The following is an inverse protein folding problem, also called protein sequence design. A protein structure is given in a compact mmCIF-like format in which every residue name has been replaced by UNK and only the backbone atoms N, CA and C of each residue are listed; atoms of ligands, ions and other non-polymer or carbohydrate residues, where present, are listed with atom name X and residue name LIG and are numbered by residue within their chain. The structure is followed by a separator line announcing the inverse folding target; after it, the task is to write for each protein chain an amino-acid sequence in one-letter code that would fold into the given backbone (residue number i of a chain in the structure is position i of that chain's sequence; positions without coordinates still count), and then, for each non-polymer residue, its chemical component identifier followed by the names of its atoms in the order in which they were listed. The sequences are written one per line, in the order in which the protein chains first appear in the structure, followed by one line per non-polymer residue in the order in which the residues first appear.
data_IF_588030087984
#
_entry.id   IF_588030087984
#
_cell.length_a   1.000
_cell.length_b   1.000
_cell.length_c   1.000
_cell.angle_alpha   90.00
_cell.angle_beta   90.00
_cell.angle_gamma   90.00
#
_symmetry.space_group_name_H-M   'P 1'
#
loop_
_entity.id
_entity.type
_entity.pdbx_description
1 polymer ?
#
# COMPACT_ATOMS: atom_id res chain seq x y z
N UNK A 1 -21.79 -0.61 2.11
CA UNK A 1 -19.99 -0.49 2.23
C UNK A 1 -19.31 -1.82 2.96
N UNK A 2 -17.74 -2.20 2.43
CA UNK A 2 -17.23 -2.84 3.08
C UNK A 2 -16.01 -1.83 4.01
N UNK A 3 -15.99 -2.53 5.06
CA UNK A 3 -14.98 -2.11 6.13
C UNK A 3 -13.65 -2.55 5.91
N UNK A 4 -12.22 -1.60 5.77
CA UNK A 4 -11.30 -2.31 5.19
C UNK A 4 -9.89 -1.35 6.60
N UNK A 5 -8.98 -2.46 7.21
CA UNK A 5 -8.10 -1.67 7.75
C UNK A 5 -6.94 -1.29 6.73
N UNK A 6 -6.79 -0.54 6.88
CA UNK A 6 -5.56 0.30 6.18
C UNK A 6 -3.91 0.11 6.71
N UNK A 7 -3.13 -0.44 6.01
CA UNK A 7 -2.09 -0.12 6.62
C UNK A 7 -0.86 0.16 5.60
N UNK A 8 -0.64 1.42 6.10
CA UNK A 8 1.07 1.96 5.31
C UNK A 8 2.13 1.89 5.57
N UNK A 9 3.11 1.01 4.53
CA UNK A 9 4.29 0.17 5.22
C UNK A 9 5.12 1.24 4.07
N UNK A 10 6.66 1.50 4.92
CA UNK A 10 7.61 2.00 4.29
C UNK A 10 8.90 0.98 3.97
N UNK A 11 8.93 -0.30 4.39
CA UNK A 11 9.64 -1.52 4.87
C UNK A 11 10.16 -1.35 6.05
N UNK A 12 10.28 -0.36 6.58
CA UNK A 12 10.98 -0.69 8.11
C UNK A 12 10.23 -1.57 8.90
N UNK A 13 11.14 -2.40 10.27
CA UNK A 13 10.50 -2.67 11.07
C UNK A 13 9.93 -1.97 12.01
N UNK A 14 10.12 -0.80 12.16
CA UNK A 14 9.13 0.42 12.87
C UNK A 14 7.96 0.52 12.30
N UNK A 15 7.34 0.43 11.35
CA UNK A 15 6.41 0.50 10.20
C UNK A 15 5.37 -1.23 10.64
N UNK A 16 6.32 -2.16 10.39
CA UNK A 16 5.46 -3.25 10.32
C UNK A 16 5.52 -4.30 11.70
N UNK A 17 6.32 -3.13 12.76
CA UNK A 17 5.29 -3.64 14.11
C UNK A 17 3.74 -3.12 14.73
N UNK A 18 3.23 -2.77 13.72
CA UNK A 18 1.51 -2.69 13.33
C UNK A 18 0.67 -3.83 13.11
N UNK A 19 1.31 -4.60 12.29
CA UNK A 19 1.08 -5.68 11.63
C UNK A 19 0.46 -6.49 12.68
N UNK A 20 0.14 -7.08 13.60
CA UNK A 20 -0.26 -7.96 14.92
C UNK A 20 -1.38 -6.77 15.05
N UNK A 21 -1.49 -5.60 15.52
CA UNK A 21 -2.41 -4.86 16.14
C UNK A 21 -3.91 -4.99 14.91
N UNK A 22 -3.44 -4.20 13.47
CA UNK A 22 -4.05 -4.31 12.59
C UNK A 22 -4.56 -5.96 12.17
N UNK A 23 -3.83 -6.86 12.02
CA UNK A 23 -4.71 -8.47 12.05
C UNK A 23 -5.49 -8.45 12.82
N UNK A 24 -5.70 -7.77 14.19
CA UNK A 24 -6.51 -8.14 15.31
C UNK A 24 -7.73 -7.45 14.93
N UNK A 25 -7.65 -6.30 14.17
CA UNK A 25 -8.48 -5.05 14.49
C UNK A 25 -9.60 -5.72 12.61
N UNK A 26 -8.58 -6.76 12.00
CA UNK A 26 -9.41 -7.32 10.69
C UNK A 26 -9.78 -8.81 10.96
N UNK A 27 -9.72 -9.27 12.20
CA UNK A 27 -10.45 -10.17 12.44
C UNK A 27 -11.73 -9.92 13.37
N UNK A 28 -11.73 -9.04 14.21
CA UNK A 28 -12.34 -8.68 14.74
C UNK A 28 -14.01 -7.87 14.53
N UNK A 29 -13.83 -7.02 13.19
CA UNK A 29 -14.37 -6.95 12.31
C UNK A 29 -14.67 -7.09 11.46
N UNK A 30 -14.30 -8.20 10.51
CA UNK A 30 -14.30 -8.92 9.52
C UNK A 30 -14.14 -8.30 8.36
N UNK A 31 -13.20 -7.10 8.77
CA UNK A 31 -12.56 -6.39 7.28
C UNK A 31 -11.20 -6.60 6.52
N UNK A 32 -11.46 -5.85 5.15
CA UNK A 32 -10.55 -6.35 4.69
C UNK A 32 -9.20 -5.96 5.10
N UNK A 33 -8.30 -6.10 5.18
CA UNK A 33 -6.39 -5.98 5.59
C UNK A 33 -6.17 -5.36 4.27
N UNK A 34 -5.74 -4.02 4.13
CA UNK A 34 -5.57 -3.62 2.99
C UNK A 34 -3.11 -2.86 3.23
N UNK A 35 -2.49 -3.87 2.92
CA UNK A 35 -1.31 -3.22 3.30
C UNK A 35 -0.77 -2.43 1.95
N UNK A 36 -0.10 -0.99 2.36
CA UNK A 36 -0.99 0.17 1.55
C UNK A 36 1.19 0.24 1.40
N UNK A 37 1.86 0.50 0.36
CA UNK A 37 3.52 1.06 0.39
C UNK A 37 2.76 2.49 -0.56
N UNK A 38 3.29 3.42 -0.77
CA UNK A 38 3.52 4.74 -1.21
C UNK A 38 5.33 4.97 -1.92
N UNK A 39 4.93 4.95 -3.29
CA UNK A 39 6.50 5.31 -3.98
C UNK A 39 6.42 6.43 -4.40
N UNK A 40 7.83 7.36 -4.82
CA UNK A 40 7.36 8.33 -5.36
C UNK A 40 7.80 8.04 -6.75
N UNK A 41 6.55 8.63 -7.58
CA UNK A 41 6.53 8.90 -9.48
C UNK A 41 7.79 9.46 -9.52
N UNK A 42 8.37 8.93 -10.61
CA UNK A 42 9.80 9.65 -11.60
C UNK A 42 9.19 10.75 -11.99
N UNK A 43 10.21 11.52 -11.60
CA UNK A 43 10.07 13.04 -12.69
C UNK A 43 9.67 14.14 -11.57
N UNK A 44 8.93 13.99 -10.53
CA UNK A 44 8.68 15.11 -9.59
C UNK A 44 9.73 16.23 -9.26
N UNK A 45 9.51 17.13 -9.69
CA UNK A 45 10.50 18.06 -9.39
C UNK A 45 10.81 18.78 -7.93
N UNK A 46 9.93 18.22 -6.93
CA UNK A 46 10.50 18.75 -5.36
C UNK A 46 11.27 18.08 -4.95
N UNK A 47 11.48 16.60 -5.72
CA UNK A 47 12.41 15.35 -5.25
C UNK A 47 13.57 15.64 -6.39
N UNK A 48 14.04 16.45 -6.94
CA UNK A 48 14.71 16.48 -8.63
C UNK A 48 16.13 15.99 -7.67
N UNK A 49 16.03 14.86 -7.03
CA UNK A 49 17.58 14.33 -6.47
C UNK A 49 18.80 14.53 -8.00
N UNK A 50 19.98 14.55 -8.03
CA UNK A 50 20.69 14.94 -8.85
C UNK A 50 20.95 13.39 -10.12
N UNK A 51 20.96 12.63 -9.49
CA UNK A 51 20.94 11.48 -9.76
C UNK A 51 19.91 10.09 -9.98
N UNK A 52 19.38 9.68 -10.26
CA UNK A 52 18.12 8.72 -10.16
C UNK A 52 18.87 7.73 -11.68
N UNK A 53 19.33 6.20 -10.81
CA UNK A 53 19.49 5.62 -12.22
C UNK A 53 17.71 4.87 -13.05
N UNK A 54 18.17 4.91 -14.42
CA UNK A 54 17.23 4.90 -14.97
C UNK A 54 15.86 3.39 -14.66
N UNK A 55 16.84 2.68 -14.08
CA UNK A 55 15.89 1.51 -13.48
C UNK A 55 15.41 1.28 -12.16
N UNK A 56 15.74 2.26 -11.30
CA UNK A 56 15.49 2.69 -9.79
C UNK A 56 13.66 2.58 -9.92
N UNK A 57 13.40 3.46 -10.37
CA UNK A 57 11.23 2.97 -10.10
C UNK A 57 11.05 1.65 -10.77
N UNK A 58 11.48 0.76 -11.62
CA UNK A 58 10.87 -0.38 -11.82
C UNK A 58 11.42 -1.35 -10.79
N UNK A 59 12.70 -1.28 -10.21
CA UNK A 59 12.78 -1.89 -9.06
C UNK A 59 12.90 -1.23 -7.96
N UNK A 60 11.90 -0.67 -7.57
CA UNK A 60 11.45 0.23 -6.44
C UNK A 60 9.95 -0.35 -6.23
N UNK A 61 9.54 -0.65 -7.73
CA UNK A 61 8.19 -1.39 -8.23
C UNK A 61 8.02 -2.57 -7.64
N UNK A 62 9.06 -3.77 -7.87
CA UNK A 62 9.74 -4.52 -8.03
C UNK A 62 9.28 -4.84 -6.58
N UNK A 63 10.46 -4.50 -5.47
CA UNK A 63 11.03 -4.58 -4.47
C UNK A 63 9.36 -4.82 -3.64
N UNK A 64 8.80 -3.43 -3.88
CA UNK A 64 7.41 -3.44 -3.16
C UNK A 64 6.48 -4.26 -3.30
N UNK A 65 6.34 -4.54 -4.53
CA UNK A 65 5.54 -6.27 -4.88
C UNK A 65 5.98 -7.23 -4.15
N UNK A 66 6.98 -7.51 -4.11
CA UNK A 66 7.39 -8.38 -3.67
C UNK A 66 7.83 -8.69 -2.28
N UNK A 67 7.77 -7.28 -1.26
CA UNK A 67 7.63 -7.20 0.22
C UNK A 67 6.16 -7.47 0.41
N UNK A 68 5.38 -6.73 -0.12
CA UNK A 68 3.66 -6.46 0.48
C UNK A 68 3.45 -7.90 -0.13
N UNK A 69 3.58 -8.62 -1.02
CA UNK A 69 3.27 -9.96 -1.19
C UNK A 69 3.74 -11.27 -0.10
N UNK A 70 4.80 -11.06 0.29
CA UNK A 70 5.45 -11.54 1.27
C UNK A 70 4.75 -11.36 2.78
N UNK A 71 4.42 -10.46 2.92
CA UNK A 71 3.56 -10.03 4.26
C UNK A 71 2.50 -10.40 3.84
N UNK A 72 1.61 -10.56 3.07
CA UNK A 72 0.12 -10.73 2.55
C UNK A 72 0.28 -11.82 2.96
N UNK A 73 0.90 -12.87 2.17
CA UNK A 73 0.58 -14.15 2.39
C UNK A 73 0.78 -15.42 3.80
N UNK A 74 1.68 -14.49 4.78
CA UNK A 74 2.19 -14.51 6.29
C UNK A 74 1.25 -14.40 7.12
N UNK A 75 0.14 -12.93 6.57
CA UNK A 75 -1.06 -12.76 7.38
C UNK A 75 -2.40 -13.07 6.79
N UNK A 76 -2.59 -14.08 5.68
CA UNK A 76 -3.53 -14.73 4.85
C UNK A 76 -3.93 -15.88 5.77
N UNK A 77 -2.76 -16.73 6.24
CA UNK A 77 -2.10 -17.81 7.11
C UNK A 77 -2.92 -17.71 8.08
N UNK A 78 -3.53 -16.26 8.65
CA UNK A 78 -4.25 -16.30 9.98
C UNK A 78 -6.02 -16.19 10.17
N UNK A 79 -6.24 -16.38 8.74
CA UNK A 79 -7.99 -16.48 8.41
C UNK A 79 -8.48 -14.55 8.01
N UNK A 80 -7.73 -14.10 7.65
CA UNK A 80 -8.01 -12.67 7.38
C UNK A 80 -7.93 -12.57 5.48
N UNK A 81 -8.80 -11.99 4.87
CA UNK A 81 -8.72 -11.17 3.75
C UNK A 81 -7.86 -10.35 3.91
N UNK A 82 -6.35 -10.54 3.10
CA UNK A 82 -5.67 -9.32 3.14
C UNK A 82 -5.72 -9.02 1.65
N UNK A 83 -5.21 -7.73 0.87
CA UNK A 83 -4.90 -7.13 -0.24
C UNK A 83 -4.03 -6.37 -0.05
N UNK A 84 -2.93 -6.29 -1.00
CA UNK A 84 -1.74 -5.45 -1.51
C UNK A 84 -1.94 -4.43 -2.46
N UNK A 85 -1.14 -2.52 -2.01
CA UNK A 85 -1.78 -1.73 -2.37
C UNK A 85 -0.33 -0.77 -2.62
N UNK A 86 0.08 -0.60 -4.05
CA UNK A 86 1.09 -0.19 -4.43
C UNK A 86 0.14 1.26 -4.91
N UNK A 87 0.63 2.63 -4.19
CA UNK A 87 0.04 4.03 -4.72
C UNK A 87 1.67 4.77 -5.15
N UNK A 88 1.14 5.78 -6.28
CA UNK A 88 2.29 6.66 -6.82
C UNK A 88 1.87 7.90 -5.48
N UNK A 89 2.23 8.76 -4.90
CA UNK A 89 2.21 9.93 -4.48
C UNK A 89 3.33 10.65 -3.96
N UNK A 90 3.69 11.90 -4.09
CA UNK A 90 4.28 12.66 -3.02
C UNK A 90 4.44 12.92 -1.84
N UNK A 91 3.23 12.27 -1.11
CA UNK A 91 2.68 12.34 0.68
C UNK A 91 2.27 11.33 0.88
N UNK A 92 1.94 10.97 2.44
CA UNK A 92 1.05 10.25 2.58
C UNK A 92 -0.34 10.77 2.61
N UNK A 93 -0.34 11.83 2.83
CA UNK A 93 -1.87 12.58 2.66
C UNK A 93 -1.98 12.39 1.44
N UNK A 94 -1.46 13.20 0.23
CA UNK A 94 -2.11 12.82 -1.07
C UNK A 94 -2.78 10.80 -1.09
N UNK A 95 -1.65 10.01 -0.85
CA UNK A 95 -2.08 9.14 -0.95
C UNK A 95 -3.45 8.19 -0.23
N UNK A 96 -3.67 8.98 0.96
CA UNK A 96 -5.46 8.81 1.32
C UNK A 96 -6.01 9.05 0.58
N UNK A 97 -6.02 10.41 0.21
CA UNK A 97 -7.09 10.83 -0.66
C UNK A 97 -7.35 10.25 -2.03
N UNK A 98 -5.82 10.18 -2.53
CA UNK A 98 -6.57 9.06 -3.92
C UNK A 98 -7.32 7.51 -3.43
N UNK A 99 -7.56 7.19 -2.21
CA UNK A 99 -7.68 6.01 -1.82
C UNK A 99 -9.43 6.42 -2.03
N UNK A 100 -10.06 7.55 -1.99
CA UNK A 100 -10.98 8.14 -2.00
C UNK A 100 -11.88 8.03 -3.21
N UNK A 101 -11.11 8.75 -4.30
CA UNK A 101 -10.92 8.82 -5.58
C UNK A 101 -11.38 7.50 -6.34
N UNK A 102 -10.65 6.73 -6.40
CA UNK A 102 -10.97 4.98 -6.89
C UNK A 102 -12.11 4.81 -6.86
N UNK A 103 -13.00 4.41 -5.33
CA UNK A 103 -14.77 4.65 -5.29
C UNK A 103 -15.53 4.68 -6.01
N UNK A 104 -15.33 5.70 -7.28
CA UNK A 104 -16.44 6.51 -7.58
C UNK A 104 -16.17 5.76 -9.53
N UNK A 105 -15.17 5.15 -9.74
CA UNK A 105 -14.56 4.52 -11.40
C UNK A 105 -15.46 3.25 -11.31
N UNK A 106 -15.88 2.53 -11.00
CA UNK A 106 -17.12 1.38 -11.24
C UNK A 106 -17.78 1.76 -11.67
N UNK A 107 -18.39 2.48 -11.85
CA UNK A 107 -19.92 2.79 -12.90
C UNK A 107 -19.45 3.80 -14.14
N UNK A 108 -18.80 3.44 -15.22
CA UNK A 108 -18.59 3.49 -16.61
C UNK A 108 -18.09 2.65 -17.30
N UNK A 109 -18.86 1.45 -18.08
CA UNK A 109 -18.41 0.75 -19.01
C UNK A 109 -19.81 0.09 -19.45
N UNK A 110 -20.44 0.56 -19.97
CA UNK A 110 -21.42 -0.19 -20.67
C UNK A 110 -20.98 -1.43 -21.72
#
# INVERSE_FOLDING_TARGET
MQSQVLVPLDGSTYAEAILPHALFFAQQTHSLLTLLRIIMPPGEPEYAVPYIPDDWYEGEVSWTKNYLTTLATRLQTQGVRVQTRHLEAISAGAAINLKEMSLFDEHTAS
#
